data_IF_440807044315
#
_entry.id   IF_440807044315
#
_cell.length_a   1.000
_cell.length_b   1.000
_cell.length_c   1.000
_cell.angle_alpha   90.00
_cell.angle_beta   90.00
_cell.angle_gamma   90.00
#
_symmetry.space_group_name_H-M   'P 1'
#
loop_
_entity.id
_entity.type
_entity.pdbx_description
1 polymer ?
#
# COMPACT_ATOMS: atom_id res chain seq x y z
N UNK A 1 34.92 20.50 -0.95
CA UNK A 1 35.20 19.28 -1.71
C UNK A 1 34.09 18.83 -1.44
N UNK A 2 32.74 19.06 -1.88
CA UNK A 2 31.31 18.29 -0.89
C UNK A 2 31.13 16.53 -1.56
N UNK A 3 30.80 15.89 -1.14
CA UNK A 3 29.69 15.82 -0.66
C UNK A 3 28.96 14.70 0.33
N UNK A 4 27.78 14.95 1.02
CA UNK A 4 27.62 13.92 2.40
C UNK A 4 27.49 12.69 2.64
N UNK A 5 28.05 12.06 3.17
CA UNK A 5 27.58 10.87 4.01
C UNK A 5 25.91 11.42 4.58
N UNK A 6 25.29 10.97 4.04
CA UNK A 6 23.54 11.26 3.85
C UNK A 6 23.53 10.29 4.50
N UNK A 7 23.14 9.81 5.81
CA UNK A 7 23.17 8.79 6.81
C UNK A 7 21.75 8.09 6.39
N UNK A 8 22.14 6.59 5.76
CA UNK A 8 20.88 5.65 5.54
C UNK A 8 20.53 5.21 6.56
N UNK A 9 19.60 6.00 6.94
CA UNK A 9 18.60 5.78 7.62
C UNK A 9 17.45 4.76 7.57
N UNK A 10 17.08 3.51 7.05
CA UNK A 10 16.33 2.90 7.14
C UNK A 10 15.15 2.60 7.81
N UNK A 11 14.13 3.52 7.68
CA UNK A 11 12.86 3.68 7.72
C UNK A 11 11.77 2.49 7.40
N UNK A 12 11.58 1.62 7.47
CA UNK A 12 10.62 1.40 7.01
C UNK A 12 9.30 1.99 7.75
N UNK A 13 9.27 2.67 6.74
CA UNK A 13 7.95 3.94 7.57
C UNK A 13 7.61 3.78 5.82
N UNK A 14 6.14 3.21 5.47
CA UNK A 14 5.45 3.76 4.06
C UNK A 14 5.36 5.62 4.26
N UNK A 15 4.91 5.95 3.12
CA UNK A 15 5.07 7.37 2.82
C UNK A 15 3.33 7.80 3.01
N UNK A 16 2.69 9.24 2.74
CA UNK A 16 1.65 9.50 2.26
C UNK A 16 1.84 10.24 0.94
N UNK A 17 0.96 9.77 0.18
CA UNK A 17 1.01 10.32 -0.96
C UNK A 17 -0.23 11.30 -1.40
N UNK A 18 -0.39 12.53 -1.23
CA UNK A 18 -1.60 13.32 -2.02
C UNK A 18 -2.21 13.07 -3.24
N UNK A 19 -3.50 13.23 -3.19
CA UNK A 19 -3.56 12.45 -4.34
C UNK A 19 -4.09 13.79 -5.40
N UNK A 20 -2.72 13.76 -6.40
CA UNK A 20 -2.90 15.19 -7.32
C UNK A 20 -3.48 13.68 -8.32
N UNK A 21 -4.78 14.97 -8.58
CA UNK A 21 -5.63 14.51 -9.84
C UNK A 21 -6.32 13.42 -10.26
N UNK A 22 -5.50 12.20 -9.54
CA UNK A 22 -6.09 10.85 -9.22
C UNK A 22 -6.77 10.26 -8.28
N UNK A 23 -7.85 10.36 -8.00
CA UNK A 23 -8.61 9.53 -7.32
C UNK A 23 -8.71 8.26 -6.65
N UNK A 24 -7.86 7.27 -7.76
CA UNK A 24 -7.87 6.43 -7.86
C UNK A 24 -6.22 5.50 -7.31
N UNK A 25 -6.05 4.62 -6.89
CA UNK A 25 -5.07 3.85 -6.04
C UNK A 25 -4.55 2.63 -7.23
N UNK A 26 -3.06 3.20 -7.69
CA UNK A 26 -3.39 1.56 -9.01
C UNK A 26 -1.92 1.13 -8.58
N UNK A 27 -2.31 -0.15 -9.24
CA UNK A 27 -0.66 -1.16 -9.06
C UNK A 27 0.06 -0.36 -9.42
N UNK A 28 1.68 -0.85 -8.91
CA UNK A 28 2.64 -0.29 -9.33
C UNK A 28 3.37 -0.93 -9.87
N UNK A 29 3.24 -2.50 -10.51
CA UNK A 29 3.12 -3.21 -10.91
C UNK A 29 2.54 -4.69 -10.83
N UNK A 30 2.89 -5.55 -11.79
CA UNK A 30 2.24 -6.94 -12.17
C UNK A 30 2.30 -7.93 -10.86
N UNK A 31 0.96 -8.53 -10.23
CA UNK A 31 1.15 -9.18 -9.18
C UNK A 31 -0.14 -9.95 -8.74
N UNK A 32 -0.09 -10.27 -7.80
CA UNK A 32 -1.75 -10.80 -7.50
C UNK A 32 -1.54 -10.26 -5.79
N UNK A 33 -2.95 -9.85 -5.74
CA UNK A 33 -3.70 -9.50 -4.66
C UNK A 33 -3.44 -10.29 -3.01
N UNK A 34 -2.99 -10.65 -1.81
CA UNK A 34 -2.98 -11.27 -1.22
C UNK A 34 -3.64 -10.33 -0.13
N UNK A 35 -4.06 -9.87 0.09
CA UNK A 35 -5.07 -9.08 1.25
C UNK A 35 -6.11 -8.21 0.27
N UNK A 36 -6.89 -7.57 0.60
CA UNK A 36 -7.98 -6.83 0.60
C UNK A 36 -9.24 -6.56 0.90
N UNK A 37 -9.05 -5.84 2.11
CA UNK A 37 -9.92 -5.61 3.24
C UNK A 37 -10.17 -3.85 4.08
N UNK A 38 -11.61 -4.43 4.81
CA UNK A 38 -11.16 -2.89 5.50
C UNK A 38 -10.23 -3.45 6.93
N UNK A 39 -9.25 -2.42 7.33
CA UNK A 39 -8.71 -2.60 8.89
C UNK A 39 -8.50 -1.27 9.54
N UNK A 40 -8.70 -1.51 11.11
CA UNK A 40 -8.75 -0.30 11.45
C UNK A 40 -7.48 0.03 11.69
N UNK A 41 -7.83 1.69 11.57
CA UNK A 41 -6.33 2.84 11.62
C UNK A 41 -6.02 3.05 10.27
N UNK A 42 -6.23 1.99 9.01
CA UNK A 42 -6.05 1.68 7.72
C UNK A 42 -6.94 2.10 6.56
N UNK A 43 -8.41 1.77 6.87
CA UNK A 43 -9.19 1.74 6.35
C UNK A 43 -9.39 1.16 5.16
N UNK A 44 -9.77 1.40 3.85
CA UNK A 44 -9.21 -0.10 3.22
C UNK A 44 -7.79 -0.34 3.06
N UNK A 45 -7.44 -1.67 2.82
CA UNK A 45 -6.05 -1.87 2.52
C UNK A 45 -6.19 -2.94 1.72
N UNK A 46 -5.02 -2.76 0.66
CA UNK A 46 -4.89 -3.70 -0.46
C UNK A 46 -3.13 -4.12 -0.33
N UNK A 47 -2.63 -5.27 -0.05
CA UNK A 47 -1.39 -5.75 -0.33
C UNK A 47 -1.09 -6.67 -1.14
N UNK A 48 -0.50 -6.70 -2.30
CA UNK A 48 0.04 -6.91 -3.58
C UNK A 48 1.44 -7.75 -3.10
N UNK A 49 1.45 -9.22 -3.69
CA UNK A 49 2.48 -9.83 -4.35
C UNK A 49 3.29 -9.86 -5.41
N UNK A 50 4.06 -9.03 -5.93
CA UNK A 50 4.72 -9.02 -6.83
C UNK A 50 6.40 -9.96 -6.98
N UNK A 51 6.09 -11.21 -6.80
CA UNK A 51 7.00 -12.23 -6.42
C UNK A 51 8.34 -11.44 -5.82
N UNK A 52 9.58 -11.97 -6.19
CA UNK A 52 10.62 -12.42 -5.47
C UNK A 52 10.89 -11.58 -3.96
N UNK A 53 10.18 -11.92 -3.30
CA UNK A 53 9.59 -11.39 -1.96
C UNK A 53 9.60 -9.77 -1.81
N UNK A 54 8.70 -9.44 -2.92
CA UNK A 54 8.63 -8.01 -3.10
C UNK A 54 7.06 -7.92 -2.51
N UNK A 55 6.69 -6.72 -1.75
CA UNK A 55 4.99 -6.53 -1.41
C UNK A 55 5.16 -5.31 -1.62
N UNK A 56 3.51 -4.96 -2.28
CA UNK A 56 3.21 -3.29 -1.74
C UNK A 56 2.27 -2.81 -1.03
N UNK A 57 1.83 -1.86 -0.33
CA UNK A 57 0.81 -1.80 0.25
C UNK A 57 0.06 -0.75 0.43
N UNK A 58 -0.91 -0.27 -0.32
CA UNK A 58 -2.02 0.18 -0.20
C UNK A 58 -3.02 0.86 0.63
N UNK A 59 -2.79 1.60 1.34
CA UNK A 59 -4.41 1.85 2.55
C UNK A 59 -4.56 3.27 2.35
N UNK A 60 -5.41 3.78 3.76
CA UNK A 60 -6.43 5.15 3.30
C UNK A 60 -7.39 4.71 2.25
N UNK A 61 -7.96 4.21 1.39
CA UNK A 61 -8.90 4.06 0.51
C UNK A 61 -10.23 3.98 0.78
N UNK A 62 -11.00 5.23 0.01
CA UNK A 62 -12.64 4.65 0.25
C UNK A 62 -13.11 3.40 0.29
N UNK A 63 -12.29 3.13 -0.92
CA UNK A 63 -13.56 1.76 -1.91
C UNK A 63 -12.47 0.57 -1.83
N UNK A 64 -12.71 -0.54 -2.44
CA UNK A 64 -11.66 -1.41 -2.90
C UNK A 64 -12.65 -2.23 -4.25
N UNK A 65 -11.60 -1.98 -4.88
CA UNK A 65 -11.92 -2.66 -6.72
C UNK A 65 -11.41 -3.92 -6.61
N UNK A 66 -10.50 -4.32 -6.12
CA UNK A 66 -10.02 -5.82 -5.95
C UNK A 66 -10.32 -6.78 -4.84
N UNK A 67 -9.85 -7.97 -5.02
CA UNK A 67 -10.51 -8.76 -4.36
C UNK A 67 -9.37 -9.59 -4.14
N UNK A 68 -9.05 -10.47 -2.15
CA UNK A 68 -8.07 -11.85 -1.97
C UNK A 68 -8.15 -12.56 -3.28
N UNK A 69 -6.60 -12.64 -3.91
CA UNK A 69 -7.04 -14.06 -4.97
C UNK A 69 -6.33 -13.75 -6.06
N UNK A 70 -6.97 -12.27 -6.85
CA UNK A 70 -6.98 -11.80 -7.57
C UNK A 70 -5.57 -10.85 -8.11
N UNK A 71 -5.10 -11.80 -9.73
CA UNK A 71 -4.16 -11.30 -10.42
C UNK A 71 -4.50 -9.48 -10.98
N UNK A 72 -3.38 -8.85 -10.83
CA UNK A 72 -3.46 -7.73 -11.02
C UNK A 72 -2.37 -7.06 -11.60
N UNK A 73 -2.46 -6.54 -13.32
CA UNK A 73 -1.00 -5.56 -13.74
C UNK A 73 -0.71 -4.21 -13.41
N UNK A 74 0.52 -3.80 -13.46
CA UNK A 74 0.39 -2.50 -13.27
C UNK A 74 -0.40 -1.42 -14.15
N UNK A 75 -0.90 -0.46 -12.86
CA UNK A 75 -1.98 0.16 -13.95
C UNK A 75 -3.04 0.18 -13.11
N UNK A 76 -3.61 -1.29 -12.94
CA UNK A 76 -5.09 -1.81 -12.72
C UNK A 76 -5.82 -0.97 -11.52
N UNK A 77 -6.52 -0.41 -11.49
CA UNK A 77 -7.34 0.22 -9.93
C UNK A 77 -7.42 -0.82 -9.08
N UNK A 78 -6.99 -0.77 -7.92
CA UNK A 78 -7.23 -1.03 -6.58
C UNK A 78 -7.69 -0.61 -5.92
N UNK A 79 -8.57 0.04 -6.18
CA UNK A 79 -9.73 0.98 -4.89
C UNK A 79 -9.84 2.82 -4.81
N UNK A 80 -10.65 3.46 -4.47
CA UNK A 80 -10.61 5.06 -4.62
C UNK A 80 -10.39 5.51 -3.54
N UNK A 81 -9.25 6.51 -3.41
CA UNK A 81 -8.60 7.19 -2.19
C UNK A 81 -9.97 8.50 -1.68
N UNK A 82 -9.74 8.28 -0.44
CA UNK A 82 -10.43 9.20 0.46
C UNK A 82 -10.00 11.29 -0.35
N UNK A 83 -11.05 11.52 -1.04
CA UNK A 83 -10.39 12.64 -1.75
C UNK A 83 -11.73 14.00 -1.23
N UNK A 84 -12.74 13.81 -0.17
CA UNK A 84 -13.07 14.70 0.44
C UNK A 84 -12.63 15.49 1.39
N UNK A 85 -12.85 16.94 0.77
CA UNK A 85 -12.27 18.27 1.38
C UNK A 85 -12.18 18.60 2.66
N UNK A 86 -13.86 17.79 3.34
CA UNK A 86 -14.01 18.28 5.07
C UNK A 86 -12.57 16.84 5.82
N UNK A 87 -12.20 16.07 4.84
CA UNK A 87 -11.00 15.76 5.50
C UNK A 87 -9.85 16.16 5.64
N UNK A 88 -9.34 16.21 6.67
CA UNK A 88 -8.13 17.10 6.83
C UNK A 88 -6.69 16.27 5.49
N UNK A 89 -6.15 17.14 4.88
CA UNK A 89 -5.43 16.27 4.39
C UNK A 89 -5.29 14.73 3.73
N UNK A 90 -6.42 14.93 2.73
CA UNK A 90 -6.53 13.43 2.55
C UNK A 90 -5.02 12.74 1.78
N UNK A 91 -4.91 12.11 1.71
CA UNK A 91 -3.78 10.55 1.38
C UNK A 91 -4.00 9.48 0.94
N UNK A 92 -3.00 8.81 0.43
CA UNK A 92 -3.07 7.51 0.08
C UNK A 92 -1.47 7.27 0.67
N UNK A 93 -2.04 5.96 1.65
CA UNK A 93 -0.62 5.15 2.60
C UNK A 93 -0.04 4.08 1.20
N UNK A 94 1.08 4.75 1.33
CA UNK A 94 2.12 3.19 0.09
C UNK A 94 2.78 3.23 0.89
N UNK A 95 3.61 1.77 0.87
CA UNK A 95 4.82 0.60 1.01
C UNK A 95 4.80 -0.05 0.50
N UNK A 96 6.45 0.11 -0.22
CA UNK A 96 7.50 -0.96 -0.50
C UNK A 96 7.93 -1.99 0.70
N UNK A 97 7.82 -2.81 0.70
CA UNK A 97 8.43 -3.96 1.43
C UNK A 97 8.83 -4.73 0.96
N UNK A 98 10.00 -5.39 1.18
CA UNK A 98 11.05 -6.52 0.92
C UNK A 98 11.32 -7.65 2.36
N UNK A 99 11.11 -9.17 2.03
CA UNK A 99 10.78 -9.73 3.25
C UNK A 99 12.06 -10.37 2.74
N UNK A 100 13.09 -9.85 3.67
CA UNK A 100 14.45 -10.81 3.66
C UNK A 100 14.42 -11.53 4.69
N UNK A 101 13.31 -12.27 5.39
CA UNK A 101 13.07 -13.29 6.49
C UNK A 101 11.55 -13.79 6.54
N UNK A 102 11.15 -15.06 6.02
CA UNK A 102 9.91 -14.90 6.38
C UNK A 102 9.27 -15.00 7.81
N UNK A 103 8.69 -13.86 7.50
CA UNK A 103 7.45 -13.85 8.69
C UNK A 103 5.99 -13.80 8.42
N UNK A 104 5.71 -15.02 9.64
CA UNK A 104 4.30 -15.54 9.05
C UNK A 104 3.31 -14.90 9.36
N UNK A 105 2.17 -14.68 8.13
CA UNK A 105 1.20 -13.91 7.87
C UNK A 105 -0.09 -13.89 8.99
N UNK A 106 -0.17 -14.84 9.52
CA UNK A 106 -0.94 -15.04 10.98
C UNK A 106 -0.83 -14.10 11.72
N UNK A 107 -0.22 -13.49 11.91
CA UNK A 107 0.19 -12.27 13.08
C UNK A 107 -0.86 -10.77 12.81
N UNK A 108 -0.77 -10.81 11.51
CA UNK A 108 -1.79 -9.94 11.09
C UNK A 108 -3.19 -9.89 10.71
N UNK A 109 -3.65 -11.03 11.12
CA UNK A 109 -5.33 -11.42 11.23
C UNK A 109 -5.32 -11.63 12.92
N UNK A 110 -5.75 -10.69 13.68
CA UNK A 110 -6.53 -10.94 15.07
C UNK A 110 -7.65 -10.41 14.60
N UNK A 111 -8.54 -11.67 14.34
CA UNK A 111 -10.27 -11.46 14.48
C UNK A 111 -10.44 -10.91 16.43
N UNK A 112 -10.89 -9.75 16.12
CA UNK A 112 -12.07 -9.56 17.87
C UNK A 112 -13.15 -10.03 17.25
#
# INVERSE_FOLDING_TARGET
HLVADAGVKIMHKGIKISPEKSENAKSVADGKVVFADNVKNFNNLVIIDHGSSYYTVYGNMDTLRVAGGQKVRQGDILGDIIVDEAVDNPYLYFELRKKEKALNPNLWFKKG
#
